data_IF_827970606358
#
_entry.id   IF_827970606358
#
_cell.length_a   1.000
_cell.length_b   1.000
_cell.length_c   1.000
_cell.angle_alpha   90.00
_cell.angle_beta   90.00
_cell.angle_gamma   90.00
#
_symmetry.space_group_name_H-M   'P 1'
#
loop_
_entity.id
_entity.type
_entity.pdbx_description
1 polymer ?
#
# COMPACT_ATOMS: atom_id res chain seq x y z
N UNK A 1 -9.49 16.97 -25.55
CA UNK A 1 -9.68 16.31 -24.37
C UNK A 1 -9.88 14.58 -24.45
N UNK A 2 -11.20 14.03 -25.26
CA UNK A 2 -11.26 13.08 -25.00
C UNK A 2 -10.49 11.56 -25.33
N UNK A 3 -8.87 12.06 -25.93
CA UNK A 3 -8.11 11.06 -25.89
C UNK A 3 -7.38 10.40 -24.74
N UNK A 4 -7.17 11.71 -23.75
CA UNK A 4 -6.85 11.71 -22.52
C UNK A 4 -7.46 10.25 -21.46
N UNK A 5 -8.47 10.97 -21.60
CA UNK A 5 -9.60 10.20 -20.92
C UNK A 5 -9.27 8.44 -20.54
N UNK A 6 -9.32 8.49 -22.32
CA UNK A 6 -9.26 6.79 -22.50
C UNK A 6 -8.08 6.08 -21.79
N UNK A 7 -6.88 7.24 -22.18
CA UNK A 7 -5.62 6.11 -21.55
C UNK A 7 -5.67 6.13 -20.13
N UNK A 8 -5.83 6.54 -19.41
CA UNK A 8 -6.14 7.10 -17.83
C UNK A 8 -7.04 5.98 -17.35
N UNK A 9 -8.32 5.76 -18.18
CA UNK A 9 -9.40 4.73 -17.69
C UNK A 9 -8.65 3.43 -18.12
N UNK A 10 -7.74 2.87 -19.09
CA UNK A 10 -7.10 1.53 -19.45
C UNK A 10 -5.80 1.46 -18.63
N UNK A 11 -5.47 2.69 -18.25
CA UNK A 11 -3.85 2.65 -16.72
C UNK A 11 -4.70 2.19 -15.63
N UNK A 12 -5.85 2.59 -15.20
CA UNK A 12 -6.69 2.28 -13.83
C UNK A 12 -7.07 0.76 -13.88
N UNK A 13 -7.74 0.50 -14.98
CA UNK A 13 -8.33 -0.56 -14.97
C UNK A 13 -7.12 -1.97 -14.90
N UNK A 14 -5.71 -1.46 -15.34
CA UNK A 14 -4.89 -2.43 -15.18
C UNK A 14 -4.24 -2.39 -13.60
N UNK A 15 -3.92 -1.69 -12.98
CA UNK A 15 -3.55 -1.34 -11.78
C UNK A 15 -4.37 -2.22 -11.14
N UNK A 16 -5.89 -1.73 -11.23
CA UNK A 16 -6.94 -2.65 -10.49
C UNK A 16 -6.75 -4.22 -10.56
N UNK A 17 -6.80 -4.77 -12.10
CA UNK A 17 -6.68 -6.07 -12.32
C UNK A 17 -5.28 -7.03 -11.52
N UNK A 18 -3.95 -5.94 -11.63
CA UNK A 18 -3.17 -6.58 -11.24
C UNK A 18 -2.76 -6.20 -9.77
N UNK A 19 -3.27 -5.22 -8.73
CA UNK A 19 -3.81 -4.93 -6.76
C UNK A 19 -4.43 -6.34 -7.09
N UNK A 20 -5.68 -6.88 -7.56
CA UNK A 20 -6.53 -8.08 -7.14
C UNK A 20 -5.25 -9.35 -7.15
N UNK A 21 -4.99 -9.44 -7.94
CA UNK A 21 -3.84 -10.83 -8.28
C UNK A 21 -2.68 -10.54 -7.64
N UNK A 22 -2.77 -9.52 -6.96
CA UNK A 22 -1.51 -9.17 -6.11
C UNK A 22 -2.08 -9.44 -4.71
N UNK A 23 -3.56 -9.46 -4.19
CA UNK A 23 -3.94 -9.96 -3.27
C UNK A 23 -4.07 -10.87 -3.03
N UNK A 24 -4.60 -11.60 -4.02
CA UNK A 24 -4.99 -13.27 -4.72
C UNK A 24 -3.45 -13.55 -3.73
N UNK A 25 -2.53 -13.40 -4.55
CA UNK A 25 -1.23 -14.33 -4.51
C UNK A 25 -0.68 -13.60 -2.64
N UNK A 26 -0.39 -12.76 -2.58
CA UNK A 26 -0.40 -12.01 -1.04
C UNK A 26 -1.20 -13.57 0.37
N UNK A 27 -2.67 -13.72 -0.54
CA UNK A 27 -3.65 -14.43 0.91
C UNK A 27 -3.45 -15.89 0.75
N UNK A 28 -2.97 -15.88 -0.72
CA UNK A 28 -2.81 -17.55 -0.78
C UNK A 28 -1.05 -18.01 0.02
N UNK A 29 -0.07 -16.89 -0.02
CA UNK A 29 0.88 -17.55 0.04
C UNK A 29 1.17 -16.82 2.11
N UNK A 30 0.32 -16.08 2.47
CA UNK A 30 0.49 -16.04 3.87
C UNK A 30 -0.55 -17.26 4.30
N UNK A 31 -1.78 -17.65 4.09
CA UNK A 31 -2.16 -19.13 3.90
C UNK A 31 -1.32 -20.22 4.23
N UNK A 32 -0.31 -20.50 3.35
CA UNK A 32 0.83 -21.60 3.01
C UNK A 32 1.95 -21.06 4.13
N UNK A 33 2.18 -19.82 4.43
CA UNK A 33 3.25 -19.85 5.56
C UNK A 33 2.64 -19.88 6.71
N UNK A 34 1.20 -19.55 7.27
CA UNK A 34 0.55 -20.34 8.25
C UNK A 34 0.46 -21.59 8.20
N UNK A 35 0.67 -22.87 7.11
CA UNK A 35 0.38 -23.73 7.46
C UNK A 35 2.20 -24.64 8.03
N UNK A 36 2.96 -23.57 7.77
CA UNK A 36 4.50 -24.10 7.79
C UNK A 36 4.43 -23.50 9.37
N UNK A 37 3.99 -22.00 9.89
CA UNK A 37 4.47 -22.12 11.30
C UNK A 37 3.72 -22.42 11.76
N UNK A 38 2.36 -23.27 11.53
CA UNK A 38 2.05 -24.40 12.71
C UNK A 38 2.79 -25.79 13.37
N UNK A 39 3.42 -25.85 11.79
CA UNK A 39 4.14 -26.81 11.66
C UNK A 39 5.47 -26.71 13.05
N UNK A 40 5.88 -26.03 12.70
CA UNK A 40 7.14 -25.45 13.24
C UNK A 40 6.33 -25.16 15.02
N UNK A 41 5.25 -24.65 15.04
CA UNK A 41 5.05 -24.61 16.15
C UNK A 41 5.14 -25.77 17.14
N UNK A 42 4.20 -26.83 16.22
CA UNK A 42 4.27 -27.67 16.79
C UNK A 42 5.60 -28.77 17.19
N UNK A 43 6.67 -28.91 16.09
CA UNK A 43 7.83 -29.32 16.46
C UNK A 43 8.49 -28.90 17.62
N UNK A 44 8.74 -27.26 17.77
CA UNK A 44 8.94 -26.74 18.75
C UNK A 44 7.97 -27.10 20.73
N UNK A 45 7.19 -27.31 20.54
CA UNK A 45 6.28 -27.82 21.35
C UNK A 45 6.31 -29.08 22.17
N UNK A 46 6.87 -29.99 21.02
CA UNK A 46 7.06 -31.36 21.19
C UNK A 46 8.24 -31.61 22.19
N UNK A 47 9.82 -30.77 21.37
CA UNK A 47 10.66 -29.79 22.22
C UNK A 47 11.05 -29.57 23.01
N UNK A 48 10.01 -28.74 23.47
CA UNK A 48 9.81 -27.89 24.77
C UNK A 48 9.47 -28.78 25.96
N UNK A 49 8.26 -29.12 25.75
CA UNK A 49 7.62 -30.02 27.02
C UNK A 49 8.50 -31.18 27.06
N UNK A 50 8.88 -32.49 26.20
CA UNK A 50 9.95 -32.98 26.20
C UNK A 50 11.18 -32.45 27.67
N UNK A 51 11.63 -31.39 27.25
CA UNK A 51 12.73 -31.03 27.49
C UNK A 51 12.76 -29.90 29.39
N UNK A 52 11.28 -29.71 29.35
CA UNK A 52 11.05 -28.77 30.90
C UNK A 52 10.63 -30.86 31.65
N UNK A 53 9.65 -31.11 30.60
CA UNK A 53 8.90 -32.58 31.45
C UNK A 53 10.39 -33.06 32.22
N UNK A 54 11.66 -33.34 31.35
CA UNK A 54 12.71 -34.01 32.04
C UNK A 54 13.12 -33.19 33.02
N UNK A 55 13.48 -31.77 32.81
CA UNK A 55 14.47 -31.02 33.86
C UNK A 55 13.44 -31.29 34.87
N UNK A 56 11.95 -30.97 35.50
CA UNK A 56 11.21 -30.77 36.36
C UNK A 56 11.30 -32.43 36.97
N UNK A 57 11.30 -33.19 36.15
CA UNK A 57 11.44 -34.62 36.97
C UNK A 57 12.77 -35.08 37.31
N UNK A 58 13.98 -34.64 36.79
CA UNK A 58 15.25 -34.73 37.54
C UNK A 58 15.34 -33.93 38.60
N UNK A 59 14.39 -33.08 39.06
CA UNK A 59 14.73 -31.93 40.07
C UNK A 59 13.77 -32.59 41.56
N UNK A 60 12.81 -33.65 40.93
CA UNK A 60 12.30 -34.69 41.84
C UNK A 60 13.32 -35.43 43.11
N UNK A 61 14.33 -35.56 42.10
CA UNK A 61 15.25 -36.89 42.38
C UNK A 61 14.72 -37.48 42.87
N UNK A 62 13.51 -38.60 42.70
CA UNK A 62 13.23 -39.83 42.33
C UNK A 62 13.71 -40.91 42.16
N UNK A 63 13.97 -42.05 42.55
CA UNK A 63 14.57 -42.99 42.06
C UNK A 63 13.16 -43.66 41.92
N UNK A 64 13.41 -43.83 39.77
CA UNK A 64 12.26 -44.47 39.09
C UNK A 64 13.22 -46.00 38.54
N UNK A 65 12.83 -46.96 38.80
CA UNK A 65 13.30 -48.40 37.90
C UNK A 65 12.55 -48.02 36.87
N UNK A 66 12.66 -48.35 35.79
CA UNK A 66 12.44 -48.10 34.61
C UNK A 66 12.25 -50.33 33.93
N UNK A 67 11.83 -50.55 34.17
CA UNK A 67 11.61 -52.19 33.53
C UNK A 67 11.73 -51.79 32.40
N UNK A 68 12.94 -52.54 31.90
CA UNK A 68 13.45 -52.72 30.33
C UNK A 68 12.87 -53.80 30.04
N UNK A 69 11.75 -53.55 29.36
CA UNK A 69 11.06 -54.62 29.23
C UNK A 69 12.01 -55.15 27.83
N UNK A 70 12.21 -56.40 28.24
CA UNK A 70 13.40 -57.46 26.97
C UNK A 70 13.00 -57.22 25.49
N UNK A 71 11.96 -56.16 24.62
CA UNK A 71 11.98 -56.24 23.27
C UNK A 71 10.06 -56.70 22.86
N UNK A 72 9.76 -56.75 24.11
CA UNK A 72 8.18 -57.51 24.31
C UNK A 72 7.69 -56.35 23.90
N UNK A 73 6.77 -56.06 23.00
CA UNK A 73 5.69 -54.83 22.40
C UNK A 73 4.45 -55.57 23.84
N UNK A 74 4.35 -54.22 25.04
CA UNK A 74 3.13 -54.80 25.83
C UNK A 74 2.35 -54.53 25.06
N UNK A 75 1.20 -55.39 24.94
CA UNK A 75 -0.27 -55.17 24.45
C UNK A 75 -1.47 -54.03 25.10
N UNK A 76 -0.63 -54.17 27.03
CA UNK A 76 -1.70 -53.62 27.82
C UNK A 76 -0.60 -53.21 29.30
N UNK A 77 -1.13 -52.20 29.61
CA UNK A 77 -0.81 -51.43 30.62
C UNK A 77 -1.15 -51.41 31.76
N UNK A 78 -0.63 -51.79 32.60
CA UNK A 78 -1.56 -52.09 34.41
C UNK A 78 -1.08 -50.81 35.19
N UNK A 79 -1.95 -50.25 35.67
CA UNK A 79 -1.39 -49.35 36.92
C UNK A 79 -2.67 -49.85 38.19
N UNK A 80 -2.53 -49.66 39.53
CA UNK A 80 -3.10 -49.83 40.84
C UNK A 80 -3.45 -48.29 41.15
N UNK A 81 -4.60 -47.83 41.53
CA UNK A 81 -4.46 -46.77 41.91
C UNK A 81 -5.51 -46.94 43.38
N UNK A 82 -6.17 -45.98 44.35
CA UNK A 82 -6.78 -45.75 45.33
C UNK A 82 -8.04 -46.31 44.92
N UNK A 83 -8.45 -46.36 43.95
CA UNK A 83 -9.66 -46.68 42.90
C UNK A 83 -10.36 -48.34 42.56
N UNK A 84 -8.55 -48.92 42.48
CA UNK A 84 -8.51 -50.15 42.10
C UNK A 84 -7.46 -50.65 41.14
N UNK A 85 -7.30 -51.82 40.77
CA UNK A 85 -6.32 -52.49 39.44
C UNK A 85 -6.78 -51.89 38.02
N UNK A 86 -6.33 -51.04 37.54
CA UNK A 86 -6.60 -50.49 36.15
C UNK A 86 -5.98 -51.21 34.93
N UNK A 87 -6.88 -51.92 33.62
CA UNK A 87 -5.66 -51.94 32.98
C UNK A 87 -6.36 -51.59 31.28
N UNK A 88 -5.49 -50.77 30.98
CA UNK A 88 -5.46 -50.28 29.73
C UNK A 88 -4.51 -50.65 28.54
N UNK A 89 -5.43 -50.85 27.47
CA UNK A 89 -4.88 -51.91 25.81
C UNK A 89 -4.35 -50.34 25.73
N UNK A 90 -2.91 -50.99 25.25
CA UNK A 90 -1.95 -49.83 24.39
C UNK A 90 -2.96 -49.43 23.05
N UNK A 91 -3.21 -48.42 22.74
CA UNK A 91 -3.68 -47.74 21.71
C UNK A 91 -2.92 -47.16 20.60
N UNK A 92 -2.53 -47.96 19.63
CA UNK A 92 -1.83 -47.64 18.90
C UNK A 92 -2.03 -45.82 17.64
N UNK A 93 -3.03 -45.80 18.01
CA UNK A 93 -3.63 -44.64 17.15
C UNK A 93 -3.64 -42.95 18.41
N UNK A 94 -3.34 -43.63 19.83
CA UNK A 94 -3.20 -42.34 21.01
C UNK A 94 -2.07 -42.31 21.35
N UNK A 95 -0.83 -43.44 20.76
CA UNK A 95 0.33 -43.53 20.96
C UNK A 95 0.89 -42.64 19.77
N UNK A 96 0.25 -42.90 18.74
CA UNK A 96 0.70 -41.44 17.59
C UNK A 96 0.68 -40.27 18.05
N UNK A 97 -0.73 -40.25 18.62
CA UNK A 97 -1.08 -38.56 19.10
C UNK A 97 -0.30 -38.26 19.76
N UNK A 98 0.78 -38.39 20.76
CA UNK A 98 1.23 -38.32 21.79
C UNK A 98 2.44 -37.11 21.20
N UNK A 99 2.31 -36.23 22.58
CA UNK A 99 2.88 -34.89 22.20
C UNK A 99 4.55 -35.53 21.74
N UNK A 100 5.31 -36.32 22.75
CA UNK A 100 6.04 -36.85 22.66
C UNK A 100 6.47 -38.27 22.98
N UNK A 101 7.62 -39.06 22.61
CA UNK A 101 7.37 -40.23 22.64
C UNK A 101 7.36 -41.39 24.42
N UNK A 102 5.71 -41.18 24.38
CA UNK A 102 4.94 -41.81 25.64
C UNK A 102 5.99 -43.00 26.28
N UNK A 103 6.39 -44.02 25.58
CA UNK A 103 6.70 -44.80 26.32
C UNK A 103 8.26 -44.32 27.21
N UNK A 104 8.79 -43.40 26.33
CA UNK A 104 10.18 -42.53 27.21
C UNK A 104 9.83 -41.26 28.19
N UNK A 105 9.10 -40.37 27.94
CA UNK A 105 8.93 -39.52 28.86
C UNK A 105 7.48 -39.25 29.34
N UNK A 106 6.35 -39.82 29.07
CA UNK A 106 5.02 -40.10 29.85
C UNK A 106 4.88 -40.79 30.70
N UNK A 107 5.91 -41.67 31.57
CA UNK A 107 5.49 -42.02 32.94
C UNK A 107 6.12 -40.70 33.71
N UNK A 108 7.30 -39.94 33.51
CA UNK A 108 7.72 -38.98 33.95
C UNK A 108 6.77 -37.52 34.24
N UNK A 109 5.66 -37.31 33.23
CA UNK A 109 5.12 -36.43 32.99
C UNK A 109 3.79 -37.09 33.95
N UNK A 110 3.26 -38.50 33.87
CA UNK A 110 2.38 -38.58 35.43
C UNK A 110 2.68 -38.79 36.75
N UNK A 111 4.14 -39.24 37.09
CA UNK A 111 4.80 -39.19 38.22
C UNK A 111 4.70 -37.26 38.61
N UNK A 112 4.92 -36.67 37.33
CA UNK A 112 4.97 -34.89 38.39
C UNK A 112 3.24 -34.85 38.17
N UNK A 113 2.46 -34.90 37.66
CA UNK A 113 0.88 -34.52 37.85
C UNK A 113 0.88 -35.53 39.21
N UNK A 114 1.04 -36.74 39.46
CA UNK A 114 0.93 -37.24 40.97
C UNK A 114 1.26 -35.94 41.96
N UNK A 115 2.48 -35.66 42.27
CA UNK A 115 3.20 -34.83 42.85
C UNK A 115 2.43 -33.38 42.84
N UNK A 116 1.44 -32.93 41.82
CA UNK A 116 0.90 -31.57 41.91
C UNK A 116 2.12 -30.55 41.08
N UNK A 117 3.10 -31.35 40.58
CA UNK A 117 4.01 -30.09 40.14
C UNK A 117 3.88 -30.58 38.60
N UNK A 118 3.17 -30.61 37.86
CA UNK A 118 3.00 -30.30 36.35
C UNK A 118 3.61 -29.31 35.39
N UNK A 119 4.49 -29.07 34.91
CA UNK A 119 5.33 -27.60 34.60
C UNK A 119 4.68 -26.70 33.74
N UNK A 120 2.93 -26.75 33.47
CA UNK A 120 2.04 -26.51 32.45
C UNK A 120 2.62 -25.05 31.97
N UNK A 121 2.77 -24.18 32.94
CA UNK A 121 3.38 -22.61 32.74
C UNK A 121 4.64 -22.71 31.94
N UNK A 122 5.51 -23.23 32.62
CA UNK A 122 7.07 -23.63 32.19
C UNK A 122 7.20 -23.70 30.88
N UNK A 123 6.21 -24.99 30.56
CA UNK A 123 6.16 -25.27 29.20
C UNK A 123 5.42 -23.96 28.50
N UNK A 124 4.33 -23.40 28.92
CA UNK A 124 4.04 -22.61 27.88
C UNK A 124 4.72 -21.57 27.71
N UNK A 125 5.74 -20.94 28.74
CA UNK A 125 6.28 -19.69 28.76
C UNK A 125 7.99 -19.98 27.64
N UNK A 126 8.14 -21.14 27.72
CA UNK A 126 9.16 -21.54 27.36
C UNK A 126 9.04 -21.43 25.64
N UNK A 127 7.43 -22.00 25.30
CA UNK A 127 7.36 -22.13 24.03
C UNK A 127 7.45 -20.91 23.27
N UNK A 128 6.37 -20.58 24.16
CA UNK A 128 5.96 -18.44 23.73
C UNK A 128 7.52 -17.68 23.25
N UNK A 129 8.49 -18.03 24.10
CA UNK A 129 9.90 -17.44 24.30
C UNK A 129 10.11 -18.03 22.96
N UNK A 130 10.49 -19.34 22.24
CA UNK A 130 10.72 -20.12 21.22
C UNK A 130 9.91 -19.46 19.69
N UNK A 131 8.99 -19.47 20.08
CA UNK A 131 7.82 -19.35 18.85
C UNK A 131 8.25 -17.12 18.68
N UNK A 132 8.14 -17.06 19.43
CA UNK A 132 8.24 -15.28 19.60
C UNK A 132 9.63 -14.91 19.31
N UNK A 133 11.02 -15.62 19.12
CA UNK A 133 11.95 -15.54 18.88
C UNK A 133 11.71 -15.84 17.67
N UNK A 134 11.45 -16.35 16.72
CA UNK A 134 11.19 -16.80 15.07
C UNK A 134 9.84 -16.11 14.52
N UNK A 135 9.03 -15.64 15.30
CA UNK A 135 7.51 -15.10 14.93
C UNK A 135 7.03 -14.18 15.34
N UNK A 136 7.52 -13.08 15.67
CA UNK A 136 7.15 -11.81 16.44
C UNK A 136 5.91 -11.95 16.67
N UNK A 137 5.32 -11.72 18.38
CA UNK A 137 4.17 -11.36 18.90
C UNK A 137 3.01 -12.19 18.95
N UNK A 138 3.20 -13.83 18.22
CA UNK A 138 2.59 -14.73 18.12
C UNK A 138 2.24 -15.11 19.67
N UNK A 139 0.92 -15.55 19.73
CA UNK A 139 -0.03 -16.03 20.55
C UNK A 139 0.34 -17.64 21.41
N UNK A 140 0.88 -18.31 22.15
CA UNK A 140 1.08 -19.51 22.60
C UNK A 140 -0.01 -19.46 23.48
N UNK A 141 -1.04 -20.52 24.04
CA UNK A 141 -1.97 -20.87 24.90
C UNK A 141 -2.03 -22.37 24.84
N UNK A 142 -1.98 -23.19 26.27
CA UNK A 142 -2.40 -24.79 26.35
C UNK A 142 -3.47 -24.74 27.00
N UNK A 143 -4.25 -25.82 26.77
CA UNK A 143 -5.50 -26.36 27.83
C UNK A 143 -4.86 -27.71 28.14
N UNK A 144 -4.39 -27.99 29.66
CA UNK A 144 -4.58 -29.42 29.86
C UNK A 144 -5.75 -30.15 30.65
N UNK A 145 -5.96 -30.80 30.04
CA UNK A 145 -7.01 -32.49 30.65
C UNK A 145 -6.33 -33.16 31.29
N UNK A 146 -7.09 -33.48 32.16
CA UNK A 146 -6.81 -34.52 33.04
C UNK A 146 -7.69 -34.98 33.49
N UNK A 147 -8.22 -36.85 33.12
CA UNK A 147 -9.95 -37.53 33.41
C UNK A 147 -8.53 -38.69 34.05
N UNK A 148 -8.62 -38.24 35.16
CA UNK A 148 -8.13 -40.06 36.33
C UNK A 148 -9.21 -40.95 35.57
N UNK A 149 -8.43 -42.17 35.86
CA UNK A 149 -9.00 -43.36 35.61
C UNK A 149 -9.82 -43.90 36.97
N UNK A 150 -10.64 -44.42 36.44
CA UNK A 150 -12.25 -45.12 37.25
C UNK A 150 -13.10 -43.90 38.03
N UNK A 151 -12.69 -41.74 37.97
CA UNK A 151 -13.43 -41.08 37.33
C UNK A 151 -13.84 -40.16 36.69
N UNK A 152 -15.09 -39.91 36.59
CA UNK A 152 -16.36 -39.14 35.40
C UNK A 152 -15.59 -37.59 35.49
N UNK A 153 -14.79 -37.24 36.30
CA UNK A 153 -14.90 -35.49 36.67
C UNK A 153 -13.63 -35.09 36.18
N UNK A 154 -13.45 -34.77 35.35
CA UNK A 154 -12.41 -34.36 34.26
C UNK A 154 -11.66 -33.12 35.03
N UNK A 155 -10.46 -31.88 35.72
CA UNK A 155 -9.79 -31.26 35.78
C UNK A 155 -9.38 -30.58 34.39
N UNK A 156 -9.76 -29.01 34.44
CA UNK A 156 -8.83 -28.22 33.16
C UNK A 156 -8.57 -26.93 33.47
N UNK A 157 -7.22 -27.07 32.95
CA UNK A 157 -6.23 -25.67 33.27
C UNK A 157 -5.99 -25.37 32.41
N UNK A 158 -5.36 -23.96 31.83
CA UNK A 158 -5.51 -23.32 31.31
C UNK A 158 -3.95 -22.44 31.46
N UNK A 159 -3.06 -22.57 30.38
CA UNK A 159 -2.12 -21.86 30.29
C UNK A 159 -1.93 -20.33 29.10
N UNK A 160 -2.02 -19.22 30.04
CA UNK A 160 -1.97 -18.20 29.07
C UNK A 160 -3.76 -17.65 28.35
N UNK A 161 -3.94 -16.74 27.55
CA UNK A 161 -5.25 -16.11 26.99
C UNK A 161 -6.31 -17.27 26.39
N UNK A 162 -7.16 -17.42 27.17
CA UNK A 162 -8.18 -18.42 27.00
C UNK A 162 -8.74 -17.69 25.82
N UNK A 163 -8.92 -16.37 25.48
CA UNK A 163 -9.91 -15.95 24.44
C UNK A 163 -9.47 -15.97 22.88
N UNK A 164 -8.18 -16.70 22.82
CA UNK A 164 -7.89 -17.29 21.59
C UNK A 164 -7.59 -18.85 21.34
N UNK A 165 -8.37 -19.25 21.72
CA UNK A 165 -9.34 -21.10 22.24
C UNK A 165 -10.00 -20.94 21.42
N UNK A 166 -9.86 -20.84 20.21
CA UNK A 166 -10.86 -20.93 18.58
C UNK A 166 -10.27 -22.36 17.78
N UNK A 167 -11.14 -22.55 17.24
CA UNK A 167 -10.92 -23.63 16.01
C UNK A 167 -9.88 -23.29 14.75
N UNK A 168 -9.72 -22.20 14.64
CA UNK A 168 -9.22 -21.60 14.04
C UNK A 168 -7.26 -21.59 14.48
N UNK A 169 -7.42 -21.24 15.52
CA UNK A 169 -5.74 -21.31 16.14
C UNK A 169 -5.43 -22.99 16.64
N UNK A 170 -6.38 -23.50 16.89
CA UNK A 170 -5.96 -25.16 17.42
C UNK A 170 -4.88 -25.46 16.73
N UNK A 171 -4.03 -26.03 17.49
CA UNK A 171 -2.67 -26.80 16.58
C UNK A 171 -3.29 -28.49 16.82
N UNK A 172 -3.98 -29.00 17.50
CA UNK A 172 -4.00 -30.20 17.62
C UNK A 172 -4.48 -30.93 19.40
N UNK A 173 -5.01 -31.78 19.68
CA UNK A 173 -4.64 -32.46 21.20
C UNK A 173 -3.97 -33.66 21.14
N UNK A 174 -3.30 -33.76 22.10
CA UNK A 174 -1.89 -34.51 22.32
C UNK A 174 -2.11 -35.02 23.63
N UNK A 175 -1.82 -36.89 23.96
CA UNK A 175 -1.31 -37.08 24.84
C UNK A 175 -0.33 -36.97 25.79
N UNK A 176 -0.17 -36.88 26.94
CA UNK A 176 1.07 -36.55 27.64
C UNK A 176 1.48 -37.96 28.95
N UNK A 177 0.86 -38.99 29.03
CA UNK A 177 1.45 -39.93 29.52
C UNK A 177 0.67 -40.84 29.13
N UNK A 178 1.40 -42.17 29.73
CA UNK A 178 1.02 -43.55 28.94
C UNK A 178 -0.16 -44.26 29.57
N UNK A 179 -0.92 -43.63 30.41
CA UNK A 179 -2.68 -44.11 31.11
C UNK A 179 -3.30 -43.48 29.93
N UNK A 180 -3.31 -41.97 29.42
CA UNK A 180 -3.99 -41.48 28.26
C UNK A 180 -5.18 -40.69 29.37
N UNK A 181 -4.90 -40.28 30.68
CA UNK A 181 -4.92 -39.55 31.55
C UNK A 181 -4.88 -37.83 30.93
N UNK A 182 -3.85 -37.79 30.53
CA UNK A 182 -3.47 -36.35 30.33
C UNK A 182 -3.34 -35.96 29.00
N UNK A 183 -4.82 -35.18 28.61
CA UNK A 183 -4.79 -34.41 26.86
C UNK A 183 -4.21 -32.69 27.43
N UNK A 184 -3.33 -32.76 26.25
CA UNK A 184 -2.62 -31.47 26.37
C UNK A 184 -3.49 -30.75 24.42
N UNK A 185 -4.27 -30.47 24.92
CA UNK A 185 -5.14 -28.88 23.65
C UNK A 185 -3.53 -27.43 23.33
N UNK A 186 -3.40 -27.89 21.77
CA UNK A 186 -2.04 -26.44 22.12
C UNK A 186 -2.78 -25.65 20.74
N UNK A 187 -3.15 -24.65 21.40
CA UNK A 187 -3.56 -23.41 20.47
C UNK A 187 -2.13 -22.50 20.20
N UNK A 188 -2.50 -21.41 18.93
CA UNK A 188 -1.65 -20.45 18.17
C UNK A 188 -2.08 -19.73 17.28
N UNK A 189 -1.73 -18.31 17.95
CA UNK A 189 -2.75 -17.35 16.84
C UNK A 189 -1.32 -17.01 16.64
N UNK A 190 -0.58 -16.91 15.23
CA UNK A 190 0.48 -16.11 14.27
C UNK A 190 -0.19 -14.87 14.05
N UNK A 191 0.59 -13.88 14.04
CA UNK A 191 0.34 -12.77 13.07
C UNK A 191 0.61 -12.83 11.43
N UNK A 192 -0.53 -12.59 10.99
CA UNK A 192 -0.06 -12.57 9.92
C UNK A 192 0.57 -11.98 8.52
N UNK A 193 1.16 -10.76 8.95
CA UNK A 193 2.52 -10.39 8.50
C UNK A 193 3.76 -11.36 8.09
N UNK A 194 4.13 -11.91 9.66
CA UNK A 194 5.09 -13.05 9.79
C UNK A 194 4.66 -14.63 8.83
N UNK A 195 3.17 -14.89 8.78
CA UNK A 195 3.49 -15.66 7.90
C UNK A 195 3.18 -15.47 6.28
N UNK A 196 3.88 -14.20 6.10
CA UNK A 196 4.14 -14.11 4.39
C UNK A 196 5.35 -14.19 4.22
N UNK A 197 6.28 -15.30 2.97
CA UNK A 197 7.03 -15.57 2.40
C UNK A 197 7.02 -14.38 1.39
N UNK A 198 7.91 -13.21 2.37
CA UNK A 198 8.36 -12.13 1.46
C UNK A 198 9.42 -12.34 0.04
N UNK A 199 10.09 -13.76 -0.12
CA UNK A 199 10.91 -14.09 -0.73
C UNK A 199 10.01 -14.87 -1.91
N UNK A 200 8.92 -15.14 -1.84
CA UNK A 200 8.35 -15.54 -3.22
C UNK A 200 7.78 -14.77 -4.22
N UNK A 201 8.57 -15.39 -5.38
CA UNK A 201 8.82 -15.01 -6.76
C UNK A 201 7.82 -14.31 -7.34
N UNK A 202 6.41 -15.22 -7.24
CA UNK A 202 5.41 -15.07 -7.72
C UNK A 202 4.94 -13.02 -7.23
N UNK A 203 4.71 -13.43 -5.62
CA UNK A 203 4.52 -12.03 -5.06
C UNK A 203 5.62 -11.31 -5.68
N UNK A 204 6.33 -11.34 -5.25
CA UNK A 204 7.55 -10.36 -6.03
C UNK A 204 7.50 -9.83 -6.86
N UNK A 205 6.87 -10.58 -8.26
CA UNK A 205 6.90 -10.01 -9.63
C UNK A 205 5.92 -9.49 -10.15
N UNK A 206 4.70 -9.67 -9.31
CA UNK A 206 3.29 -8.55 -9.09
C UNK A 206 3.60 -7.60 -8.31
N UNK A 207 4.44 -7.59 -7.24
CA UNK A 207 4.31 -6.50 -6.50
C UNK A 207 5.18 -5.64 -7.83
N UNK A 208 6.55 -5.66 -8.15
CA UNK A 208 7.46 -4.86 -9.03
C UNK A 208 6.76 -4.15 -10.68
N UNK A 209 5.26 -5.45 -11.03
CA UNK A 209 4.53 -5.49 -11.99
C UNK A 209 3.98 -3.71 -11.26
N UNK A 210 2.98 -4.09 -9.94
CA UNK A 210 2.25 -2.76 -9.24
C UNK A 210 2.86 -1.63 -9.50
N UNK A 211 4.38 -1.66 -8.80
CA UNK A 211 4.98 -0.49 -8.39
C UNK A 211 5.51 0.14 -10.22
N UNK A 212 5.56 0.04 -11.16
CA UNK A 212 5.87 0.09 -12.05
C UNK A 212 4.44 1.18 -12.88
N UNK A 213 3.18 0.10 -12.96
CA UNK A 213 2.31 0.84 -13.03
C UNK A 213 1.57 2.08 -12.42
N UNK A 214 2.25 2.08 -11.27
CA UNK A 214 1.47 3.37 -10.07
C UNK A 214 3.05 4.24 -10.46
N UNK A 215 3.94 4.03 -10.63
CA UNK A 215 5.07 5.39 -11.13
C UNK A 215 4.65 5.66 -12.17
N UNK A 216 4.46 4.85 -13.16
CA UNK A 216 4.43 5.21 -14.96
C UNK A 216 2.61 6.12 -14.58
N UNK A 217 1.74 5.97 -14.03
CA UNK A 217 0.87 7.00 -13.78
C UNK A 217 1.01 7.93 -13.45
N UNK A 218 1.77 7.88 -12.26
CA UNK A 218 1.92 9.42 -11.98
C UNK A 218 3.18 10.17 -12.78
N UNK A 219 4.20 9.67 -13.42
CA UNK A 219 5.08 10.54 -14.32
C UNK A 219 4.03 10.89 -15.24
N UNK A 220 3.16 9.98 -15.34
CA UNK A 220 2.07 10.47 -16.97
C UNK A 220 0.90 11.73 -16.47
N UNK A 221 0.92 11.59 -15.06
CA UNK A 221 -0.20 13.03 -14.76
C UNK A 221 0.95 13.96 -14.33
N UNK A 222 2.08 13.82 -13.72
CA UNK A 222 3.07 15.07 -13.79
C UNK A 222 3.22 15.72 -15.07
N UNK A 223 3.56 14.76 -15.99
CA UNK A 223 3.62 15.30 -17.51
C UNK A 223 2.23 15.86 -17.45
N UNK A 224 1.19 15.73 -18.35
CA UNK A 224 0.10 16.37 -18.19
C UNK A 224 -0.27 18.05 -17.68
N UNK A 225 0.15 17.62 -16.21
CA UNK A 225 -0.31 18.89 -15.32
C UNK A 225 0.95 20.63 -15.78
N UNK A 226 2.19 19.61 -16.14
CA UNK A 226 3.12 20.88 -16.83
C UNK A 226 2.67 21.08 -17.97
N UNK A 227 1.83 20.53 -18.95
CA UNK A 227 1.35 21.11 -20.14
C UNK A 227 0.37 21.85 -19.91
N UNK A 228 -0.45 21.55 -19.32
CA UNK A 228 -1.34 22.89 -18.89
C UNK A 228 -1.01 23.70 -18.17
N UNK A 229 -0.71 24.07 -17.63
CA UNK A 229 0.44 25.33 -17.19
C UNK A 229 1.17 26.19 -18.21
N UNK A 230 2.14 25.37 -19.37
CA UNK A 230 2.62 25.69 -19.91
C UNK A 230 1.36 26.79 -20.87
N UNK A 231 0.41 25.75 -21.05
CA UNK A 231 -0.36 26.20 -21.67
C UNK A 231 -1.44 27.56 -21.47
N UNK A 232 -1.57 27.74 -20.28
CA UNK A 232 -2.04 28.79 -19.69
C UNK A 232 -1.34 30.28 -19.50
N UNK A 233 -0.18 29.54 -18.73
CA UNK A 233 0.58 31.40 -18.90
C UNK A 233 0.86 31.83 -20.56
N UNK A 234 1.03 30.91 -21.19
CA UNK A 234 1.47 31.68 -22.77
C UNK A 234 0.01 32.42 -22.90
N UNK A 235 -1.36 31.99 -22.69
CA UNK A 235 -2.44 32.87 -23.51
C UNK A 235 -2.43 34.30 -22.61
N UNK A 236 -2.12 34.49 -20.62
CA UNK A 236 -2.19 35.72 -19.91
C UNK A 236 -1.24 36.60 -21.13
N UNK A 237 -0.12 36.04 -21.70
CA UNK A 237 0.89 37.26 -22.35
C UNK A 237 0.73 37.86 -23.44
N UNK A 238 -0.56 37.23 -24.11
CA UNK A 238 -0.97 38.41 -25.30
C UNK A 238 -2.49 38.93 -25.25
N UNK A 239 -2.92 39.64 -23.68
CA UNK A 239 -3.96 40.63 -23.66
C UNK A 239 -3.27 41.76 -23.34
N UNK A 240 -3.29 42.69 -24.26
CA UNK A 240 -2.52 44.23 -23.88
C UNK A 240 -3.63 44.84 -23.35
N UNK A 241 -3.54 45.73 -22.34
CA UNK A 241 -4.39 47.01 -21.85
C UNK A 241 -4.01 48.34 -22.72
N UNK A 242 -4.93 48.83 -23.39
CA UNK A 242 -4.32 50.03 -24.26
C UNK A 242 -5.57 51.19 -24.10
N UNK A 243 -5.65 52.00 -22.82
CA UNK A 243 -6.57 52.97 -22.42
C UNK A 243 -7.51 52.08 -21.62
N UNK A 244 -8.65 52.40 -22.10
CA UNK A 244 -9.71 51.48 -21.59
C UNK A 244 -10.15 50.17 -22.07
N UNK A 245 -9.65 49.84 -23.44
CA UNK A 245 -10.00 48.62 -24.36
C UNK A 245 -8.73 47.62 -23.67
N UNK A 246 -9.04 46.76 -24.20
CA UNK A 246 -8.49 45.26 -24.31
C UNK A 246 -8.27 45.09 -25.49
N UNK A 247 -6.84 44.63 -26.05
CA UNK A 247 -6.63 44.16 -26.88
C UNK A 247 -5.84 42.38 -26.38
N UNK A 248 -6.37 41.45 -27.57
CA UNK A 248 -6.24 40.07 -27.75
C UNK A 248 -5.70 39.87 -28.72
N UNK A 249 -4.18 39.33 -28.67
CA UNK A 249 -3.42 39.66 -29.71
C UNK A 249 -3.93 38.09 -30.89
N UNK A 250 -4.10 37.29 -30.05
CA UNK A 250 -4.58 35.54 -30.62
C UNK A 250 -5.53 35.56 -31.44
N UNK A 251 -6.40 35.80 -30.41
CA UNK A 251 -8.20 36.27 -31.34
C UNK A 251 -8.60 37.71 -32.33
N UNK A 252 -7.03 38.51 -32.30
CA UNK A 252 -7.70 39.96 -32.94
C UNK A 252 -8.59 40.50 -32.82
N UNK A 253 -9.01 40.59 -31.67
CA UNK A 253 -10.53 41.15 -31.15
C UNK A 253 -9.66 42.26 -30.04
N UNK A 254 -10.49 43.38 -29.84
CA UNK A 254 -10.73 44.77 -29.25
C UNK A 254 -11.72 44.76 -28.15
N UNK A 255 -11.88 44.72 -27.06
CA UNK A 255 -12.67 45.06 -26.36
C UNK A 255 -12.82 46.26 -25.62
N UNK A 256 -13.76 46.96 -25.57
CA UNK A 256 -14.24 48.49 -24.65
C UNK A 256 -15.32 47.82 -24.18
N UNK A 257 -15.59 48.24 -22.42
CA UNK A 257 -16.25 48.32 -21.83
C UNK A 257 -18.30 48.07 -22.20
N UNK A 258 -17.70 46.35 -22.49
CA UNK A 258 -18.28 45.06 -23.29
C UNK A 258 -18.98 44.99 -24.79
N UNK A 259 -18.15 46.15 -25.51
CA UNK A 259 -18.01 46.20 -26.95
C UNK A 259 -17.23 45.27 -27.45
N UNK A 260 -17.20 43.85 -28.10
CA UNK A 260 -16.00 43.51 -28.58
C UNK A 260 -16.05 43.79 -30.06
N UNK A 261 -15.00 44.00 -30.62
CA UNK A 261 -14.75 44.47 -31.76
C UNK A 261 -13.83 43.61 -32.54
N UNK A 262 -14.16 43.32 -33.82
CA UNK A 262 -12.72 42.28 -34.86
C UNK A 262 -11.69 43.62 -35.31
N UNK A 263 -10.81 43.05 -34.94
CA UNK A 263 -9.67 43.91 -35.31
C UNK A 263 -8.75 43.14 -36.71
N UNK A 264 -9.26 43.87 -38.06
CA UNK A 264 -8.86 43.46 -39.07
C UNK A 264 -6.82 43.14 -39.38
N UNK A 265 -6.56 42.14 -39.65
CA UNK A 265 -5.22 41.47 -39.78
C UNK A 265 -4.08 43.06 -39.58
N UNK A 266 -4.28 43.79 -40.53
CA UNK A 266 -3.33 44.68 -40.88
C UNK A 266 -3.46 45.51 -39.74
N UNK A 267 -4.53 46.35 -39.48
CA UNK A 267 -4.51 46.91 -38.42
C UNK A 267 -4.15 46.37 -36.48
N UNK A 268 -4.37 44.60 -36.64
CA UNK A 268 -3.55 44.07 -35.40
C UNK A 268 -2.07 44.06 -35.30
N UNK A 269 -1.76 43.75 -37.01
CA UNK A 269 -0.62 43.78 -37.06
C UNK A 269 0.73 45.13 -36.53
N UNK A 270 -0.29 46.43 -37.19
CA UNK A 270 0.35 47.78 -36.33
C UNK A 270 -0.12 48.06 -34.94
N UNK A 271 -1.19 47.59 -34.32
CA UNK A 271 -1.25 47.41 -32.79
C UNK A 271 0.27 47.09 -32.37
N UNK A 272 -0.07 45.57 -32.32
CA UNK A 272 1.05 45.21 -32.00
C UNK A 272 2.45 45.93 -32.06
N UNK A 273 2.74 46.20 -33.06
CA UNK A 273 3.85 46.99 -32.79
C UNK A 273 4.06 48.48 -32.66
N UNK A 274 2.70 49.04 -32.44
CA UNK A 274 3.17 50.30 -31.68
C UNK A 274 2.93 49.98 -30.08
N UNK A 275 2.17 48.74 -29.72
CA UNK A 275 2.25 48.47 -28.25
C UNK A 275 4.20 47.70 -28.02
N UNK A 276 4.48 47.65 -29.06
CA UNK A 276 6.18 46.87 -29.11
C UNK A 276 7.28 48.18 -28.71
N UNK A 277 6.49 49.07 -29.29
CA UNK A 277 8.02 50.79 -28.82
C UNK A 277 7.10 51.16 -27.90
N UNK A 278 8.33 51.66 -26.91
CA UNK A 278 8.08 52.60 -25.62
C UNK A 278 7.35 53.44 -25.34
N UNK A 279 7.20 54.27 -26.17
CA UNK A 279 6.59 55.19 -26.47
C UNK A 279 5.37 55.16 -27.71
N UNK A 280 5.16 54.01 -27.59
CA UNK A 280 3.71 53.46 -28.72
C UNK A 280 4.29 54.58 -30.28
N UNK A 281 5.00 54.99 -30.67
CA UNK A 281 5.87 55.97 -32.23
C UNK A 281 6.14 54.34 -32.85
N UNK A 282 5.76 54.68 -33.73
CA UNK A 282 5.87 54.38 -35.63
C UNK A 282 6.72 55.31 -36.69
N UNK A 283 7.26 55.75 -37.27
CA UNK A 283 7.67 56.11 -38.30
C UNK A 283 6.92 55.87 -39.13
N UNK A 284 7.23 56.42 -40.22
CA UNK A 284 6.74 56.26 -42.10
C UNK A 284 7.08 55.10 -42.48
N UNK A 285 8.13 54.71 -42.02
CA UNK A 285 9.19 53.52 -42.62
C UNK A 285 8.59 52.28 -42.20
N UNK A 286 8.63 52.47 -41.04
CA UNK A 286 8.83 51.64 -40.20
C UNK A 286 6.74 50.94 -40.65
N UNK A 287 5.70 51.69 -40.28
CA UNK A 287 4.45 51.44 -40.77
C UNK A 287 4.45 50.67 -41.77
N UNK A 288 5.11 51.29 -42.72
CA UNK A 288 5.38 50.53 -44.49
C UNK A 288 6.04 49.34 -44.01
N UNK A 289 6.86 48.87 -43.31
CA UNK A 289 7.60 47.60 -42.94
C UNK A 289 6.40 46.44 -42.35
N UNK A 290 5.84 47.08 -41.20
CA UNK A 290 4.72 46.27 -40.51
C UNK A 290 4.05 45.81 -41.61
N UNK A 291 3.55 46.43 -42.61
CA UNK A 291 2.50 46.48 -43.74
C UNK A 291 2.84 45.66 -44.83
N UNK A 292 3.87 45.48 -44.33
CA UNK A 292 4.72 44.93 -45.77
C UNK A 292 4.70 45.76 -47.20
N UNK A 293 4.70 46.61 -47.19
CA UNK A 293 4.80 47.81 -48.49
C UNK A 293 5.88 47.93 -48.64
N UNK A 294 6.54 48.21 -49.88
CA UNK A 294 8.24 48.51 -50.37
C UNK A 294 8.12 49.90 -50.33
N UNK A 295 8.85 50.27 -50.00
CA UNK A 295 9.47 51.91 -49.49
C UNK A 295 9.43 52.58 -50.86
N UNK A 296 9.99 51.62 -52.46
CA UNK A 296 9.49 52.65 -53.55
C UNK A 296 8.01 52.47 -54.03
N UNK A 297 7.23 51.95 -53.75
CA UNK A 297 6.23 52.26 -54.11
C UNK A 297 5.40 53.81 -54.30
N UNK A 298 4.25 53.74 -54.94
CA UNK A 298 3.78 55.65 -55.54
C UNK A 298 2.39 55.02 -54.60
N UNK A 299 2.23 56.32 -53.72
CA UNK A 299 1.06 56.69 -53.11
C UNK A 299 1.51 55.89 -51.74
N UNK A 300 1.98 55.61 -51.14
CA UNK A 300 2.41 55.24 -49.86
C UNK A 300 1.92 55.96 -49.02
N UNK A 301 1.62 57.14 -48.70
CA UNK A 301 1.20 58.26 -48.26
C UNK A 301 -0.41 57.55 -47.79
N UNK A 302 -1.30 57.74 -48.92
CA UNK A 302 -2.57 57.85 -48.97
C UNK A 302 -2.83 56.14 -48.60
N UNK A 303 -1.92 55.14 -48.69
CA UNK A 303 -1.71 53.71 -47.93
C UNK A 303 -1.56 53.86 -46.31
N UNK A 304 -0.60 54.27 -46.05
CA UNK A 304 -0.79 54.88 -44.33
C UNK A 304 -1.91 55.70 -44.16
N UNK A 305 -2.17 56.49 -44.57
CA UNK A 305 -3.32 57.39 -43.86
C UNK A 305 -4.42 56.62 -43.83
N UNK A 306 -4.89 55.84 -45.20
CA UNK A 306 -6.19 54.84 -44.73
C UNK A 306 -5.88 53.81 -43.32
N UNK A 307 -4.34 53.26 -43.43
CA UNK A 307 -4.13 52.25 -42.74
C UNK A 307 -4.50 52.77 -41.22
N UNK A 308 -3.89 53.68 -40.88
CA UNK A 308 -4.03 54.79 -39.59
C UNK A 308 -5.55 55.51 -39.54
N UNK A 309 -6.18 55.32 -40.12
CA UNK A 309 -7.39 55.90 -40.45
C UNK A 309 -8.54 54.48 -39.72
N UNK A 310 -8.15 53.25 -40.38
CA UNK A 310 -8.71 51.99 -39.83
C UNK A 310 -8.43 51.70 -38.41
N UNK A 311 -7.04 51.75 -37.99
CA UNK A 311 -7.04 51.48 -36.73
C UNK A 311 -7.91 52.59 -35.55
N UNK A 312 -7.99 53.68 -36.14
CA UNK A 312 -8.60 55.33 -35.44
C UNK A 312 -10.21 54.59 -35.09
N UNK A 313 -10.78 54.28 -36.09
CA UNK A 313 -12.34 53.29 -36.04
C UNK A 313 -12.46 52.58 -35.12
N UNK A 314 -11.41 51.92 -34.90
CA UNK A 314 -11.63 51.09 -33.54
C UNK A 314 -11.27 51.48 -32.02
N UNK A 315 -10.40 52.57 -31.71
CA UNK A 315 -11.01 53.43 -30.74
C UNK A 315 -11.95 54.43 -30.91
N UNK A 316 -12.81 54.36 -31.59
CA UNK A 316 -13.97 55.97 -31.88
C UNK A 316 -14.96 55.70 -30.94
N UNK A 317 -14.46 54.98 -29.90
CA UNK A 317 -15.55 54.15 -28.58
C UNK A 317 -14.38 55.25 -27.50
N UNK A 318 -13.59 54.83 -27.78
CA UNK A 318 -12.35 55.11 -26.44
C UNK A 318 -11.95 56.19 -26.75
N UNK A 319 -12.31 56.88 -25.45
CA UNK A 319 -11.54 58.60 -25.62
C UNK A 319 -10.83 58.70 -25.26
N UNK A 320 -10.29 57.82 -24.51
CA UNK A 320 -8.51 57.65 -23.32
C UNK A 320 -7.78 57.52 -24.59
N UNK A 321 -8.07 56.74 -26.07
CA UNK A 321 -6.60 56.68 -27.15
C UNK A 321 -6.90 57.40 -28.29
N UNK A 322 -5.86 57.95 -28.90
CA UNK A 322 -5.90 58.98 -29.82
C UNK A 322 -4.46 58.77 -30.59
N UNK A 323 -4.43 58.82 -31.58
CA UNK A 323 -3.56 58.05 -32.69
C UNK A 323 -2.77 59.61 -33.67
N UNK A 324 -2.33 60.74 -33.28
CA UNK A 324 -1.86 61.38 -33.63
C UNK A 324 -0.43 61.49 -34.82
N UNK A 325 -0.65 62.52 -35.53
CA UNK A 325 0.12 62.24 -36.67
C UNK A 325 1.59 63.19 -35.84
N UNK A 326 2.57 63.19 -36.09
CA UNK A 326 3.96 63.80 -35.22
C UNK A 326 4.70 64.02 -36.34
N UNK A 327 4.61 65.34 -37.21
CA UNK A 327 5.14 65.79 -38.53
C UNK A 327 6.69 65.57 -38.47
N UNK A 328 7.30 66.21 -36.72
CA UNK A 328 8.88 66.67 -36.89
C UNK A 328 9.51 65.10 -36.89
N UNK A 329 9.03 64.24 -36.67
CA UNK A 329 9.26 62.75 -36.30
C UNK A 329 8.64 62.27 -37.71
N UNK A 330 8.57 62.58 -38.41
CA UNK A 330 7.96 61.85 -39.50
C UNK A 330 7.06 60.33 -39.29
N UNK A 331 6.34 60.76 -37.92
CA UNK A 331 5.62 59.27 -38.08
C UNK A 331 4.59 59.25 -37.26
N UNK A 332 3.51 58.33 -36.61
CA UNK A 332 2.60 58.71 -35.68
C UNK A 332 2.57 58.05 -34.81
N UNK A 333 1.83 58.37 -33.48
CA UNK A 333 1.77 58.31 -32.02
C UNK A 333 0.42 57.72 -31.26
N UNK A 334 0.38 56.74 -30.29
CA UNK A 334 -0.92 56.53 -29.82
C UNK A 334 -0.09 57.29 -28.29
N UNK A 335 -1.18 57.74 -28.14
CA UNK A 335 -1.73 58.57 -26.65
C UNK A 335 -2.39 58.68 -26.01
N UNK A 336 -2.13 57.89 -25.03
CA UNK A 336 -3.31 57.58 -24.17
C UNK A 336 -3.59 58.55 -22.98
N UNK A 337 -4.56 58.92 -22.74
CA UNK A 337 -5.34 60.47 -21.91
C UNK A 337 -5.58 59.22 -20.98
N UNK A 338 -4.95 59.73 -19.68
CA UNK A 338 -5.45 59.02 -17.91
C UNK A 338 -6.85 59.58 -17.73
#
# INVERSE_FOLDING_TARGET
>A
MKRCNKITVIWTCAIVVVALFWGVALYNNARKGQTVVKEVALQTLQKVAEQVVNREFDKLRVYHVSWDNNGTKQTKRQVITEEGEFEVTIDSLKEAQGLYLLEVVGYKADILNCYGKFPLEKIRSEWQEEMDARYRGTVCVLSLKITPLGKDVFQETFAGNETICTSQNNLGTYYLDNMYTMSLTAYMQPVFLYCIDWKDNVLLILSCFLCILLFGLFFYVRIQLHKKEKATDVSEKNIYLIGESSFDAINHTLTNKEEVKFCPPQAAKLLLAFIATSDYFLTYDEIAVVCCWTLSDTGLKERRRKAINSLRKLFETDKSVKILAVSEKQGYQIVISK
#
